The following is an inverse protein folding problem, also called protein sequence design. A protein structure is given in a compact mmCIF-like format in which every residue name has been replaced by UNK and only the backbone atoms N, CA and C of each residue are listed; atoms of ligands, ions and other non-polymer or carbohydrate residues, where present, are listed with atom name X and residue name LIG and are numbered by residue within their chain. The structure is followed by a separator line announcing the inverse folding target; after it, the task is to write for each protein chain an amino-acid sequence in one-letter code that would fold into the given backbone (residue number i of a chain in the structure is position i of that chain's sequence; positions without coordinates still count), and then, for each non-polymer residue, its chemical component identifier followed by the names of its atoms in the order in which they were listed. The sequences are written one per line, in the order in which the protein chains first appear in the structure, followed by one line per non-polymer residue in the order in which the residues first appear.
data_IF_943948136217
#
_entry.id   IF_943948136217
#
_cell.length_a   1.000
_cell.length_b   1.000
_cell.length_c   1.000
_cell.angle_alpha   90.00
_cell.angle_beta   90.00
_cell.angle_gamma   90.00
#
_symmetry.space_group_name_H-M   'P 1'
#
loop_
_entity.id
_entity.type
_entity.pdbx_description
1 polymer ?
#
# COMPACT_ATOMS: atom_id res chain seq x y z
N UNK A 1 -22.96 3.30 -30.44
CA UNK A 1 -21.40 3.61 -30.12
C UNK A 1 -21.32 3.49 -28.52
N UNK A 2 -20.85 1.94 -28.30
CA UNK A 2 -20.44 2.04 -27.25
C UNK A 2 -18.87 2.65 -26.68
N UNK A 3 -18.67 3.51 -25.97
CA UNK A 3 -17.74 4.48 -25.59
C UNK A 3 -17.24 3.10 -24.38
N UNK A 4 -16.03 2.30 -25.06
CA UNK A 4 -15.41 1.61 -23.75
C UNK A 4 -14.04 2.73 -23.27
N UNK A 5 -14.98 3.08 -22.48
CA UNK A 5 -14.01 3.80 -21.31
C UNK A 5 -13.40 3.25 -20.81
N UNK A 6 -12.58 3.01 -20.28
CA UNK A 6 -11.24 2.41 -19.65
C UNK A 6 -12.34 3.01 -18.06
N UNK A 7 -12.37 1.96 -17.43
CA UNK A 7 -12.37 2.20 -15.78
C UNK A 7 -11.49 2.52 -14.78
N UNK A 8 -10.87 4.00 -14.86
CA UNK A 8 -9.77 4.12 -13.76
C UNK A 8 -9.64 4.60 -13.22
N UNK A 9 -9.29 3.87 -11.95
CA UNK A 9 -9.67 4.05 -10.99
C UNK A 9 -7.95 5.21 -10.08
N UNK A 10 -8.65 6.21 -9.40
CA UNK A 10 -7.89 7.41 -8.74
C UNK A 10 -7.23 6.88 -7.11
N UNK A 11 -5.80 6.38 -7.12
CA UNK A 11 -5.51 5.72 -5.96
C UNK A 11 -4.72 7.10 -5.12
N UNK A 12 -5.01 8.29 -4.32
CA UNK A 12 -4.33 9.17 -4.01
C UNK A 12 -3.47 8.74 -2.65
N UNK A 13 -2.61 9.46 -2.61
CA UNK A 13 -0.79 9.38 -1.82
C UNK A 13 -0.48 10.07 -0.72
N UNK A 14 -1.50 11.73 -1.12
CA UNK A 14 -0.84 12.71 -0.30
C UNK A 14 -0.81 12.30 0.80
N UNK A 15 -1.47 12.12 1.61
CA UNK A 15 -1.03 11.66 3.26
C UNK A 15 -0.24 10.51 3.79
N UNK A 16 0.38 10.08 2.69
CA UNK A 16 1.10 8.65 3.00
C UNK A 16 2.61 8.97 1.65
N UNK A 17 2.93 9.01 1.00
CA UNK A 17 4.32 9.21 0.09
C UNK A 17 4.16 10.64 0.08
N UNK A 18 3.30 11.51 0.00
CA UNK A 18 3.44 13.31 -0.29
C UNK A 18 4.15 13.47 0.83
N UNK A 19 3.55 12.72 2.35
CA UNK A 19 4.18 13.78 3.51
C UNK A 19 5.37 13.27 3.41
N UNK A 20 6.50 12.19 2.70
CA UNK A 20 7.61 12.08 2.88
C UNK A 20 8.47 12.93 2.42
N UNK A 21 7.54 14.13 1.54
CA UNK A 21 8.57 14.82 1.31
C UNK A 21 9.55 15.77 2.17
N UNK A 22 10.65 16.14 2.22
CA UNK A 22 11.62 17.21 3.17
C UNK A 22 10.77 18.26 3.23
N UNK A 23 10.43 18.31 4.47
CA UNK A 23 10.22 19.65 5.00
C UNK A 23 8.74 19.61 5.33
N UNK A 24 7.82 18.63 4.83
CA UNK A 24 6.46 18.03 4.92
C UNK A 24 6.07 17.88 6.21
N UNK A 25 5.23 18.30 7.30
CA UNK A 25 4.95 17.43 8.63
C UNK A 25 3.46 17.99 8.74
N UNK A 26 2.57 16.82 8.65
CA UNK A 26 1.18 16.83 8.20
C UNK A 26 0.26 16.75 10.14
N UNK A 27 -0.40 17.76 10.69
CA UNK A 27 -0.67 17.00 11.87
C UNK A 27 -1.90 16.41 11.49
N UNK A 28 -2.32 15.86 12.77
CA UNK A 28 -3.46 15.09 12.31
C UNK A 28 -5.08 15.39 12.01
N UNK A 29 -5.34 16.94 12.25
CA UNK A 29 -6.41 17.89 12.10
C UNK A 29 -6.02 18.34 10.53
N UNK A 30 -4.75 18.44 10.22
CA UNK A 30 -4.25 18.30 8.73
C UNK A 30 -4.54 17.32 7.92
N UNK A 31 -4.32 16.11 8.19
CA UNK A 31 -4.61 14.75 7.54
C UNK A 31 -6.17 14.45 7.19
N UNK A 32 -7.05 15.23 8.44
CA UNK A 32 -8.50 14.80 8.48
C UNK A 32 -9.04 15.76 7.14
N UNK A 33 -8.50 17.08 7.34
CA UNK A 33 -8.97 18.11 6.26
C UNK A 33 -8.64 17.79 5.19
N UNK A 34 -7.38 17.33 4.40
CA UNK A 34 -6.95 17.07 3.31
C UNK A 34 -7.81 15.61 2.84
N UNK A 35 -7.84 14.81 3.79
CA UNK A 35 -8.73 13.73 3.37
C UNK A 35 -10.26 13.88 3.68
N UNK A 36 -10.56 15.02 3.87
CA UNK A 36 -12.14 15.07 3.44
C UNK A 36 -12.10 15.90 1.87
N UNK A 37 -10.93 16.51 1.64
CA UNK A 37 -10.98 17.30 0.48
C UNK A 37 -10.70 16.81 -0.61
N UNK A 38 -10.12 15.49 -0.31
CA UNK A 38 -9.96 14.17 -1.19
C UNK A 38 -11.06 13.68 -1.41
N UNK A 39 -12.03 13.09 -0.84
CA UNK A 39 -13.23 12.92 -0.47
C UNK A 39 -14.23 13.34 -1.63
N UNK A 40 -13.83 14.79 -1.82
CA UNK A 40 -15.12 15.69 -1.85
C UNK A 40 -14.35 15.98 -3.68
N UNK A 41 -12.95 15.95 -3.90
CA UNK A 41 -12.68 15.86 -5.34
C UNK A 41 -12.80 14.48 -5.98
N UNK A 42 -13.25 13.53 -5.45
CA UNK A 42 -13.95 12.00 -5.48
C UNK A 42 -12.80 10.89 -6.15
N UNK A 43 -11.50 10.71 -5.66
CA UNK A 43 -10.93 10.24 -5.45
C UNK A 43 -10.93 8.68 -5.34
N UNK A 44 -10.66 7.49 -5.83
CA UNK A 44 -11.49 6.17 -5.58
C UNK A 44 -10.73 5.82 -3.80
N UNK A 45 -9.44 6.22 -3.81
CA UNK A 45 -8.62 5.55 -2.81
C UNK A 45 -7.92 6.61 -2.02
N UNK A 46 -7.54 6.79 -0.65
CA UNK A 46 -7.40 7.23 -0.18
C UNK A 46 -6.15 7.10 0.64
N UNK A 47 -4.71 6.69 0.45
CA UNK A 47 -3.47 5.97 1.17
C UNK A 47 -3.51 6.55 2.61
N UNK A 48 -3.90 6.29 3.58
CA UNK A 48 -4.37 7.36 4.59
C UNK A 48 -2.95 7.34 5.55
N UNK A 49 -1.72 6.91 5.66
CA UNK A 49 -0.99 6.63 6.31
C UNK A 49 0.14 5.11 6.58
N UNK A 50 1.06 5.35 7.27
CA UNK A 50 2.16 4.20 7.56
C UNK A 50 1.73 3.67 8.62
N UNK A 51 0.27 3.03 9.85
CA UNK A 51 0.09 2.60 11.27
C UNK A 51 1.39 2.32 11.89
N UNK A 52 2.16 1.53 11.66
CA UNK A 52 3.68 0.97 11.91
C UNK A 52 4.99 2.05 12.27
N UNK A 53 4.39 3.01 12.12
CA UNK A 53 5.40 4.60 11.77
C UNK A 53 5.24 4.83 13.29
N UNK A 54 4.44 5.43 13.91
CA UNK A 54 4.62 5.71 15.38
C UNK A 54 2.94 5.68 15.74
N UNK A 55 2.46 5.83 16.69
CA UNK A 55 1.44 6.12 17.51
C UNK A 55 0.19 7.21 16.99
N UNK A 56 1.14 8.04 16.59
CA UNK A 56 0.67 9.32 15.94
C UNK A 56 -0.02 8.91 14.59
N UNK A 57 0.55 8.38 14.05
CA UNK A 57 0.61 7.53 12.58
C UNK A 57 -1.15 6.75 12.33
N UNK A 58 -0.56 5.58 13.45
CA UNK A 58 -1.92 4.82 14.00
C UNK A 58 -3.20 5.53 14.33
N UNK A 59 -2.71 6.60 14.93
CA UNK A 59 -4.20 7.23 15.52
C UNK A 59 -4.91 8.44 14.30
N UNK A 60 -3.97 8.92 13.23
CA UNK A 60 -4.55 9.77 12.20
C UNK A 60 -5.24 8.48 11.39
N UNK A 61 -4.82 7.00 11.10
CA UNK A 61 -5.27 6.23 10.15
C UNK A 61 -6.61 6.15 10.38
N UNK A 62 -6.35 5.95 11.77
CA UNK A 62 -7.80 5.10 12.09
C UNK A 62 -8.76 6.44 12.49
N UNK A 63 -8.53 7.47 12.89
CA UNK A 63 -9.87 8.73 12.91
C UNK A 63 -9.93 8.77 11.20
N UNK A 64 -9.04 9.00 10.38
CA UNK A 64 -9.39 9.39 8.61
C UNK A 64 -10.79 7.65 8.57
N UNK A 65 -10.11 6.57 8.98
CA UNK A 65 -10.58 5.41 8.31
C UNK A 65 -12.20 5.84 9.16
N UNK A 66 -12.44 6.14 10.44
CA UNK A 66 -13.72 6.64 10.62
C UNK A 66 -14.77 7.81 10.49
N UNK A 67 -13.78 8.63 9.47
CA UNK A 67 -14.67 9.74 9.62
C UNK A 67 -15.68 9.22 8.74
N UNK A 68 -15.93 8.34 7.87
CA UNK A 68 -16.94 8.07 7.00
C UNK A 68 -17.07 8.57 5.74
N UNK A 69 -15.99 8.87 4.91
CA UNK A 69 -15.54 9.41 3.88
C UNK A 69 -15.97 8.33 2.70
N UNK A 70 -16.20 8.62 1.71
CA UNK A 70 -16.33 8.08 0.05
C UNK A 70 -15.77 7.28 -0.54
N UNK A 71 -14.16 7.54 -0.44
CA UNK A 71 -13.15 6.85 -0.79
C UNK A 71 -12.82 5.40 0.12
N UNK A 72 -12.51 4.62 -0.92
CA UNK A 72 -11.57 3.90 -0.01
C UNK A 72 -10.25 4.00 0.89
N UNK A 73 -10.26 3.83 2.28
CA UNK A 73 -9.65 4.23 3.20
C UNK A 73 -8.13 3.18 2.84
N UNK A 74 -7.26 3.15 2.41
CA UNK A 74 -6.04 2.17 2.80
C UNK A 74 -5.11 2.15 3.76
N UNK A 75 -4.02 1.69 4.26
CA UNK A 75 -3.10 1.92 5.19
C UNK A 75 -2.23 1.02 4.58
N UNK A 76 -0.51 1.51 4.33
CA UNK A 76 0.13 1.09 4.23
C UNK A 76 1.04 0.15 5.20
N UNK A 77 1.59 -1.12 4.98
CA UNK A 77 1.79 -2.21 5.77
C UNK A 77 3.23 -2.70 4.37
N UNK A 78 4.32 -3.11 5.96
CA UNK A 78 5.30 -3.92 4.88
C UNK A 78 4.67 -5.31 5.51
N UNK A 79 5.39 -6.66 4.66
CA UNK A 79 4.98 -7.78 5.05
C UNK A 79 5.59 -8.53 6.25
N UNK A 80 5.53 -7.96 7.06
CA UNK A 80 5.11 -8.64 8.04
C UNK A 80 3.88 -8.59 9.36
N UNK A 81 3.91 -9.28 9.91
CA UNK A 81 2.56 -9.37 10.46
C UNK A 81 2.18 -8.71 11.52
N UNK A 82 3.43 -8.16 12.40
CA UNK A 82 2.84 -7.03 13.52
C UNK A 82 2.58 -5.25 12.77
N UNK A 83 3.48 -5.28 11.25
CA UNK A 83 2.95 -4.30 10.91
C UNK A 83 1.40 -4.13 10.18
N UNK A 84 0.66 -5.73 9.74
CA UNK A 84 -0.38 -5.87 9.69
C UNK A 84 -1.24 -5.70 10.39
N UNK A 85 -1.05 -6.19 11.21
CA UNK A 85 -2.00 -6.09 12.54
C UNK A 85 -2.01 -4.46 12.77
N UNK A 86 -1.04 -3.77 13.06
CA UNK A 86 -1.24 -2.16 13.39
C UNK A 86 -2.45 -1.55 12.32
N UNK A 87 -2.19 -1.80 10.70
CA UNK A 87 -3.22 -1.78 9.51
C UNK A 87 -4.47 -2.11 10.04
N UNK A 88 -4.74 -3.66 10.64
CA UNK A 88 -6.12 -3.94 10.73
C UNK A 88 -6.74 -3.04 11.82
N UNK A 89 -5.78 -2.87 12.89
CA UNK A 89 -6.12 -1.93 13.98
C UNK A 89 -6.82 -1.07 13.98
N UNK A 90 -6.53 -0.42 12.86
CA UNK A 90 -7.27 1.33 12.45
C UNK A 90 -8.54 1.00 11.75
N UNK A 91 -9.12 -0.04 11.70
CA UNK A 91 -10.68 -0.67 10.99
C UNK A 91 -10.58 0.18 9.33
N UNK A 92 -9.59 -0.21 8.82
CA UNK A 92 -9.86 0.18 7.30
C UNK A 92 -9.97 -0.77 6.37
N UNK A 93 -10.66 0.14 5.18
CA UNK A 93 -10.88 -1.22 4.33
C UNK A 93 -9.63 -1.77 3.40
N UNK A 94 -9.26 -1.15 3.19
CA UNK A 94 -7.83 -1.89 1.97
C UNK A 94 -6.28 -2.15 3.01
N UNK A 95 -5.20 -2.77 2.92
CA UNK A 95 -3.86 -2.80 3.31
C UNK A 95 -3.14 -2.58 2.00
N UNK A 96 -2.08 -2.34 1.97
CA UNK A 96 -1.48 -2.19 0.77
C UNK A 96 -0.02 -2.32 1.13
N UNK A 97 0.49 -4.12 0.60
CA UNK A 97 1.81 -4.55 1.27
C UNK A 97 2.80 -4.38 0.22
N UNK A 98 3.85 -4.09 0.80
CA UNK A 98 5.26 -3.80 0.08
C UNK A 98 6.48 -4.66 0.47
N UNK A 99 6.56 -5.15 -0.92
CA UNK A 99 8.13 -5.88 -0.32
C UNK A 99 9.30 -5.62 -0.94
N UNK A 100 10.43 -5.05 -0.99
CA UNK A 100 11.76 -5.23 -1.92
C UNK A 100 11.84 -6.00 -3.06
N UNK A 101 11.74 -6.18 -4.15
CA UNK A 101 11.83 -7.47 -5.13
C UNK A 101 13.43 -7.34 -6.03
N UNK A 102 14.04 -5.85 -6.14
CA UNK A 102 15.36 -5.75 -6.92
C UNK A 102 16.58 -6.65 -5.91
N UNK A 103 17.65 -7.08 -6.82
CA UNK A 103 18.78 -8.20 -5.95
C UNK A 103 19.65 -7.15 -5.29
N UNK A 104 19.38 -6.18 -5.60
CA UNK A 104 20.19 -5.02 -4.55
C UNK A 104 19.48 -4.83 -3.18
N UNK A 105 18.08 -4.37 -3.22
CA UNK A 105 17.21 -4.31 -2.25
C UNK A 105 16.74 -5.45 -1.10
N UNK A 106 16.75 -6.48 -1.81
CA UNK A 106 16.29 -8.01 -1.31
C UNK A 106 17.65 -8.10 -0.50
N UNK A 107 18.74 -7.60 -0.67
CA UNK A 107 20.34 -8.24 -0.20
C UNK A 107 20.43 -7.42 0.63
N UNK A 108 19.98 -6.19 0.59
CA UNK A 108 20.40 -4.69 1.34
C UNK A 108 19.15 -4.35 2.13
N UNK A 109 18.14 -4.11 1.90
CA UNK A 109 17.23 -3.39 2.38
C UNK A 109 16.82 -4.50 3.99
N UNK A 110 16.06 -5.75 3.03
CA UNK A 110 15.92 -6.64 4.05
C UNK A 110 16.45 -8.14 4.47
N UNK A 111 17.74 -7.85 3.28
CA UNK A 111 18.13 -9.35 3.90
C UNK A 111 17.81 -10.76 3.79
N UNK A 112 16.65 -11.11 2.51
CA UNK A 112 16.19 -11.85 1.90
C UNK A 112 16.28 -12.53 0.99
N UNK A 113 16.58 -13.97 0.56
CA UNK A 113 16.49 -14.50 -0.53
C UNK A 113 15.22 -14.66 -1.17
N UNK A 114 15.15 -14.53 -3.05
CA UNK A 114 14.20 -14.69 -4.20
C UNK A 114 13.10 -15.51 -3.09
N UNK A 115 13.32 -16.71 -2.36
CA UNK A 115 12.48 -17.82 -2.20
C UNK A 115 11.31 -17.30 -1.05
N UNK A 116 12.21 -16.83 0.08
CA UNK A 116 12.00 -16.11 0.92
C UNK A 116 11.00 -14.61 0.67
N UNK A 117 11.16 -13.97 0.37
CA UNK A 117 10.49 -12.54 -0.67
C UNK A 117 9.29 -13.66 -1.29
N UNK A 118 9.41 -14.76 -1.85
CA UNK A 118 7.97 -14.97 -2.30
C UNK A 118 7.16 -15.62 -1.27
N UNK A 119 7.97 -16.26 -0.14
CA UNK A 119 7.47 -16.79 0.92
C UNK A 119 6.37 -15.63 1.78
N UNK A 120 7.45 -14.60 1.76
CA UNK A 120 6.70 -13.39 2.44
C UNK A 120 5.13 -12.69 2.18
N UNK A 121 5.32 -12.42 0.71
CA UNK A 121 4.57 -12.20 0.01
C UNK A 121 2.78 -12.79 -0.32
N UNK A 122 3.27 -14.16 -0.22
CA UNK A 122 2.16 -15.49 0.32
C UNK A 122 1.56 -14.79 1.53
N UNK A 123 2.20 -15.03 2.67
CA UNK A 123 1.86 -15.33 3.85
C UNK A 123 1.56 -13.85 4.37
N UNK A 124 1.75 -12.62 3.76
CA UNK A 124 1.12 -11.21 4.15
C UNK A 124 -0.24 -11.34 3.12
N UNK A 125 -0.15 -11.56 2.31
CA UNK A 125 -1.40 -11.59 1.22
C UNK A 125 -2.32 -12.36 1.89
N UNK A 126 -2.32 -13.41 2.00
CA UNK A 126 -3.05 -14.59 2.91
C UNK A 126 -3.85 -13.76 4.35
N UNK A 127 -2.67 -13.29 4.73
CA UNK A 127 -3.08 -12.52 6.20
C UNK A 127 -4.12 -11.54 5.98
N UNK A 128 -3.63 -10.80 5.18
CA UNK A 128 -4.93 -9.70 4.54
C UNK A 128 -6.00 -10.11 4.52
N UNK A 129 -6.19 -10.94 3.78
CA UNK A 129 -7.42 -11.75 3.23
C UNK A 129 -8.15 -12.66 4.05
N UNK A 130 -7.29 -12.69 4.89
CA UNK A 130 -8.16 -13.79 6.32
C UNK A 130 -8.79 -12.61 6.88
N UNK A 131 -8.62 -11.60 6.78
CA UNK A 131 -9.34 -10.42 7.63
C UNK A 131 -10.26 -9.78 6.86
N UNK A 132 -10.47 -10.30 5.89
CA UNK A 132 -11.71 -9.96 4.88
C UNK A 132 -11.90 -8.61 4.13
N UNK A 133 -10.24 -8.16 4.22
CA UNK A 133 -9.85 -6.66 3.89
C UNK A 133 -9.59 -7.02 2.21
N UNK A 134 -9.72 -5.64 1.78
CA UNK A 134 -9.23 -5.47 0.43
C UNK A 134 -7.17 -5.69 0.36
N UNK A 135 -6.81 -6.64 -0.45
CA UNK A 135 -5.49 -6.07 -0.30
C UNK A 135 -4.61 -5.52 -1.78
N UNK A 136 -3.59 -4.91 -1.49
CA UNK A 136 -2.68 -3.95 -2.25
C UNK A 136 -1.49 -4.80 -2.60
N UNK A 137 -0.62 -5.25 -3.60
CA UNK A 137 0.64 -6.06 -3.42
C UNK A 137 1.56 -4.91 -3.92
N UNK A 138 2.69 -4.42 -3.26
CA UNK A 138 3.96 -3.81 -4.30
C UNK A 138 4.94 -4.50 -4.23
N UNK A 139 6.00 -4.99 -5.47
CA UNK A 139 7.09 -5.33 -5.83
C UNK A 139 7.73 -4.03 -5.52
N UNK A 140 8.10 -3.45 -4.60
CA UNK A 140 9.09 -2.36 -4.18
C UNK A 140 10.29 -2.60 -5.17
N UNK A 141 10.95 -1.29 -5.97
CA UNK A 141 11.92 -1.32 -7.04
C UNK A 141 11.58 -2.19 -8.36
N UNK A 142 10.43 -2.38 -9.02
CA UNK A 142 10.01 -3.21 -10.09
C UNK A 142 10.69 -3.11 -11.18
N UNK A 143 10.97 -1.86 -11.43
CA UNK A 143 11.65 -1.02 -12.26
C UNK A 143 13.08 -1.46 -12.70
N UNK A 144 13.91 -1.75 -11.59
CA UNK A 144 15.12 -2.50 -11.36
C UNK A 144 15.31 -4.09 -10.85
N UNK A 145 14.08 -4.76 -10.66
CA UNK A 145 13.64 -6.18 -10.95
C UNK A 145 13.80 -6.99 -12.21
N UNK A 146 14.67 -8.38 -11.92
CA UNK A 146 14.50 -9.34 -13.08
C UNK A 146 13.07 -9.13 -13.48
N UNK A 147 12.74 -9.48 -14.75
CA UNK A 147 12.16 -9.09 -15.23
C UNK A 147 11.11 -10.44 -14.92
N UNK A 148 11.56 -11.83 -15.14
CA UNK A 148 11.77 -13.46 -14.35
C UNK A 148 10.90 -13.26 -13.01
N UNK A 149 11.34 -12.81 -12.12
CA UNK A 149 11.43 -12.47 -10.94
C UNK A 149 10.56 -12.10 -10.35
N UNK A 150 10.49 -11.14 -10.79
CA UNK A 150 8.96 -9.85 -10.93
C UNK A 150 7.95 -10.45 -11.20
N UNK A 151 7.77 -10.88 -12.43
CA UNK A 151 6.47 -11.93 -12.96
C UNK A 151 5.99 -12.97 -12.28
N UNK A 152 7.21 -13.84 -10.99
CA UNK A 152 7.06 -14.47 -10.59
C UNK A 152 5.97 -14.01 -9.02
N UNK A 153 7.00 -12.81 -8.36
CA UNK A 153 6.40 -12.94 -7.09
C UNK A 153 4.79 -12.11 -7.31
N UNK A 154 4.51 -11.44 -8.69
CA UNK A 154 3.06 -10.69 -9.10
C UNK A 154 1.94 -11.95 -8.96
N UNK A 155 2.47 -12.98 -9.43
CA UNK A 155 1.63 -14.51 -9.66
C UNK A 155 1.64 -14.86 -8.09
N UNK A 156 2.90 -14.84 -7.46
CA UNK A 156 2.44 -15.34 -6.06
C UNK A 156 1.45 -14.33 -5.61
N UNK A 157 1.07 -13.22 -5.73
CA UNK A 157 0.71 -12.35 -4.60
C UNK A 157 -0.32 -12.28 -5.23
N UNK A 158 -1.12 -12.68 -7.25
CA UNK A 158 -2.43 -12.87 -7.19
C UNK A 158 -3.03 -14.70 -6.82
N UNK A 159 -2.10 -15.14 -6.92
CA UNK A 159 -2.44 -16.64 -6.11
C UNK A 159 -2.97 -16.71 -4.57
N UNK A 160 -2.43 -15.67 -3.86
CA UNK A 160 -2.35 -15.97 -2.41
C UNK A 160 -4.02 -14.94 -2.21
N UNK A 161 -4.22 -14.10 -3.26
CA UNK A 161 -5.09 -13.25 -3.37
C UNK A 161 -5.34 -12.08 -3.36
N UNK A 162 -4.52 -11.10 -4.12
CA UNK A 162 -4.43 -9.81 -3.86
C UNK A 162 -5.38 -9.37 -5.05
N UNK A 163 -6.14 -8.28 -4.73
CA UNK A 163 -7.38 -7.81 -5.19
C UNK A 163 -6.54 -7.06 -6.54
N UNK A 164 -4.96 -6.87 -6.07
CA UNK A 164 -4.20 -5.48 -6.72
C UNK A 164 -3.20 -5.65 -6.85
N UNK A 165 -2.28 -5.58 -7.90
CA UNK A 165 -0.96 -5.29 -7.97
C UNK A 165 -0.25 -3.76 -8.76
N UNK A 166 0.29 -3.09 -7.44
CA UNK A 166 1.08 -1.63 -7.85
C UNK A 166 2.33 -2.06 -8.66
N UNK A 167 2.57 -1.57 -9.78
CA UNK A 167 4.04 -1.57 -9.96
C UNK A 167 4.88 -0.32 -9.99
N UNK A 168 5.53 0.03 -8.89
CA UNK A 168 6.04 1.10 -8.65
C UNK A 168 7.31 1.51 -9.75
N UNK A 169 7.68 2.50 -9.88
CA UNK A 169 9.33 2.96 -10.69
C UNK A 169 9.83 4.10 -9.76
N UNK A 170 10.07 2.92 -8.88
CA UNK A 170 10.87 3.89 -7.58
C UNK A 170 12.15 5.02 -7.54
N UNK A 171 12.48 4.82 -8.87
CA UNK A 171 13.51 5.90 -9.25
C UNK A 171 13.42 6.88 -10.35
N UNK A 172 12.38 6.72 -10.98
CA UNK A 172 11.53 7.66 -12.42
C UNK A 172 12.73 7.03 -13.38
N UNK A 173 12.70 5.95 -13.73
CA UNK A 173 13.71 6.00 -14.76
C UNK A 173 12.59 4.95 -16.59
N UNK A 174 11.83 4.96 -16.31
CA UNK A 174 10.66 4.51 -17.12
C UNK A 174 10.29 5.57 -17.82
#
# INVERSE_FOLDING_TARGET
MSSNTKNIRIFDTTLRDGEQTPGVSLTIEDKIEIAQQLSELGVDTIEAGSPMSSEGEKKAVKEIAKAGLKPEICALARTTRSDIDHAIDCDVDAIHVFIPTSPIQMKHAVGLTPEQVLSATTEAVEYVKRHGLICEFSPMDATRSETSFLTQVCQVAERAGADRINIPDTVGIM
#
